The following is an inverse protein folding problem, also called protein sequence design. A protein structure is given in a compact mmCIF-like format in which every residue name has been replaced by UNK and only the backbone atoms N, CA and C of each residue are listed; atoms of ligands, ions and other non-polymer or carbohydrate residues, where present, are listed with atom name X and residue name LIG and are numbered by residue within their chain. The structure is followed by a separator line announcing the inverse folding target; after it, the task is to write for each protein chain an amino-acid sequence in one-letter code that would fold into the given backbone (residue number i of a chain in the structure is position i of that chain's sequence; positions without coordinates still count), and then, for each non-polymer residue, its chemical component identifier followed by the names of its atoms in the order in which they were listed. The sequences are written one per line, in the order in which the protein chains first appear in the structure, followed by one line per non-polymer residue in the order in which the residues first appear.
data_IF_503344444653
#
_entry.id   IF_503344444653
#
_cell.length_a   1.000
_cell.length_b   1.000
_cell.length_c   1.000
_cell.angle_alpha   90.00
_cell.angle_beta   90.00
_cell.angle_gamma   90.00
#
_symmetry.space_group_name_H-M   'P 1'
#
loop_
_entity.id
_entity.type
_entity.pdbx_description
1 polymer ?
#
# COMPACT_ATOMS: atom_id res chain seq x y z
N UNK A 1 -9.73 -25.03 -16.07
CA UNK A 1 -8.24 -24.97 -15.28
C UNK A 1 -8.71 -23.57 -14.19
N UNK A 2 -9.09 -23.58 -13.53
CA UNK A 2 -9.44 -22.29 -12.38
C UNK A 2 -8.67 -21.08 -12.51
N UNK A 3 -9.03 -20.29 -13.06
CA UNK A 3 -8.41 -18.83 -12.80
C UNK A 3 -9.84 -18.49 -11.71
N UNK A 4 -9.68 -18.50 -10.63
CA UNK A 4 -9.97 -17.57 -9.13
C UNK A 4 -9.86 -16.53 -9.78
N UNK A 5 -11.31 -15.86 -10.91
CA UNK A 5 -11.16 -14.51 -11.14
C UNK A 5 -12.04 -13.27 -10.18
N UNK A 6 -11.15 -13.74 -8.98
CA UNK A 6 -11.40 -12.35 -7.64
C UNK A 6 -10.42 -11.46 -8.07
N UNK A 7 -11.65 -10.30 -8.53
CA UNK A 7 -11.44 -9.58 -9.03
C UNK A 7 -11.37 -8.67 -7.41
N UNK A 8 -10.45 -7.85 -7.05
CA UNK A 8 -9.79 -7.02 -6.05
C UNK A 8 -11.64 -6.41 -5.92
N UNK A 9 -11.62 -6.48 -4.19
CA UNK A 9 -12.92 -5.86 -3.67
C UNK A 9 -12.82 -4.17 -3.83
N UNK A 10 -13.59 -3.40 -4.37
CA UNK A 10 -12.93 -1.40 -3.94
C UNK A 10 -13.66 -1.37 -2.72
N UNK A 11 -12.92 -0.31 -1.78
CA UNK A 11 -12.13 -0.14 -1.93
C UNK A 11 -10.52 -0.11 -2.13
N UNK A 12 -9.46 0.08 -2.74
CA UNK A 12 -8.50 -0.82 -2.43
C UNK A 12 -8.08 0.23 -1.26
N UNK A 13 -6.87 -0.26 -0.78
CA UNK A 13 -6.13 0.42 0.05
C UNK A 13 -4.44 0.06 0.46
N UNK A 14 -3.45 1.15 0.76
CA UNK A 14 -2.34 1.38 0.39
C UNK A 14 -2.08 1.22 2.10
N UNK A 15 -1.48 0.23 2.55
CA UNK A 15 -0.19 -0.28 3.94
C UNK A 15 0.68 0.10 3.64
N UNK A 16 1.10 0.71 4.73
CA UNK A 16 2.84 1.03 4.96
C UNK A 16 3.24 -0.53 5.96
N UNK A 17 4.60 -0.58 5.30
CA UNK A 17 5.22 -1.74 6.05
C UNK A 17 6.62 -1.10 6.61
N UNK A 18 7.34 -1.25 8.37
CA UNK A 18 8.24 -1.28 8.51
C UNK A 18 9.57 -3.11 8.02
N UNK A 19 8.93 -3.85 7.68
CA UNK A 19 9.46 -4.94 7.35
C UNK A 19 9.06 -5.55 6.04
N UNK A 20 9.02 -5.86 4.68
CA UNK A 20 8.66 -6.13 3.55
C UNK A 20 8.21 -7.64 3.72
N UNK A 21 6.87 -7.58 2.78
CA UNK A 21 6.43 -9.68 3.31
C UNK A 21 7.28 -10.20 2.14
N UNK A 22 6.84 -10.79 1.41
CA UNK A 22 7.04 -12.20 1.09
C UNK A 22 5.95 -12.65 0.02
N UNK A 23 6.37 -13.84 -0.59
CA UNK A 23 4.78 -14.04 -1.39
C UNK A 23 4.18 -15.19 -0.61
N UNK A 24 5.11 -15.74 0.62
CA UNK A 24 4.14 -16.22 1.57
C UNK A 24 3.56 -15.64 2.58
N UNK A 25 4.00 -14.63 2.91
CA UNK A 25 3.41 -13.86 4.23
C UNK A 25 3.58 -11.96 4.03
N UNK A 26 2.89 -11.30 4.31
CA UNK A 26 2.45 -9.98 4.83
C UNK A 26 3.71 -9.30 5.46
N UNK A 27 4.13 -8.44 5.08
CA UNK A 27 4.98 -7.43 5.89
C UNK A 27 4.53 -7.18 7.32
N UNK A 28 5.55 -6.55 7.79
CA UNK A 28 4.87 -5.83 9.41
C UNK A 28 4.31 -4.47 9.07
N UNK A 29 3.18 -4.40 8.89
CA UNK A 29 2.33 -3.07 9.14
C UNK A 29 2.68 -2.00 9.89
N UNK A 30 2.78 -0.87 10.07
CA UNK A 30 2.89 0.51 10.98
C UNK A 30 1.66 0.06 11.68
N UNK A 31 2.19 0.62 12.93
CA UNK A 31 1.35 0.84 14.07
C UNK A 31 1.67 1.96 15.23
N UNK A 32 0.33 2.43 15.84
CA UNK A 32 0.91 3.77 16.31
C UNK A 32 0.63 4.86 15.98
N UNK A 33 0.36 6.07 15.95
CA UNK A 33 0.28 7.75 16.05
C UNK A 33 -1.07 7.10 15.17
N UNK A 34 -1.12 8.25 14.40
CA UNK A 34 -2.63 8.26 13.66
C UNK A 34 -2.57 7.18 12.52
N UNK A 35 -2.02 6.41 12.63
CA UNK A 35 -1.73 5.78 11.21
C UNK A 35 -2.78 4.70 10.95
N UNK A 36 -3.63 4.97 9.70
CA UNK A 36 -4.65 3.67 9.56
C UNK A 36 -4.45 3.87 7.47
N UNK A 37 -4.82 2.70 7.28
CA UNK A 37 -4.69 2.58 5.66
C UNK A 37 -5.24 3.14 5.02
N UNK A 38 -5.04 4.09 4.08
CA UNK A 38 -5.27 4.89 2.95
C UNK A 38 -6.20 4.54 2.09
N UNK A 39 -7.47 4.93 2.01
CA UNK A 39 -8.05 4.22 0.25
C UNK A 39 -6.83 4.71 -0.77
N UNK A 40 -6.83 4.06 -1.86
CA UNK A 40 -5.87 4.42 -3.00
C UNK A 40 -7.01 4.07 -4.18
N UNK A 41 -7.14 6.20 -4.68
CA UNK A 41 -7.62 6.22 -6.32
C UNK A 41 -6.93 5.28 -7.02
N UNK A 42 -6.96 4.86 -8.17
CA UNK A 42 -6.21 4.17 -9.19
C UNK A 42 -6.53 4.74 -9.99
N UNK A 43 -5.63 5.19 -11.31
CA UNK A 43 -5.79 5.25 -12.86
C UNK A 43 -6.62 3.48 -13.34
N UNK A 44 -6.75 3.99 -14.73
CA UNK A 44 -7.09 2.69 -15.67
C UNK A 44 -5.86 1.96 -15.83
N UNK A 45 -5.55 1.12 -15.58
CA UNK A 45 -4.17 -0.03 -15.60
C UNK A 45 -3.70 0.48 -17.04
N UNK A 46 -2.45 0.36 -17.27
CA UNK A 46 -2.21 0.62 -18.91
C UNK A 46 -0.82 -0.72 -18.79
N UNK A 47 -0.94 -1.58 -19.98
CA UNK A 47 0.17 -3.06 -19.74
C UNK A 47 0.48 -3.28 -18.47
N UNK A 48 -0.95 -3.83 -18.07
CA UNK A 48 -0.83 -4.47 -16.46
C UNK A 48 -0.49 -3.74 -15.76
N UNK A 49 -0.25 -2.64 -15.47
CA UNK A 49 0.37 -2.05 -14.35
C UNK A 49 -0.25 -0.42 -13.93
N UNK A 50 -1.12 -0.45 -12.71
CA UNK A 50 -1.47 1.15 -12.73
C UNK A 50 -0.83 2.08 -11.40
N UNK A 51 -1.36 3.22 -11.21
CA UNK A 51 -0.81 4.13 -10.32
C UNK A 51 -1.77 4.76 -9.64
N UNK A 52 -1.62 5.43 -8.43
CA UNK A 52 -2.41 6.28 -7.78
C UNK A 52 -2.60 7.59 -8.80
N UNK A 53 -3.72 7.87 -8.77
CA UNK A 53 -4.23 9.20 -9.30
C UNK A 53 -4.80 10.37 -8.38
N UNK A 54 -4.42 9.99 -7.01
CA UNK A 54 -4.51 11.21 -6.23
C UNK A 54 -2.92 10.54 -4.96
N UNK A 55 -2.99 11.63 -4.35
CA UNK A 55 -1.82 12.14 -3.32
C UNK A 55 -2.53 11.41 -2.33
N UNK A 56 -1.75 10.48 -1.96
CA UNK A 56 -1.85 9.31 -1.00
C UNK A 56 -1.63 10.24 0.80
N UNK A 57 -1.72 10.76 1.57
CA UNK A 57 -1.05 11.48 2.75
C UNK A 57 -1.69 10.82 3.98
N UNK A 58 -0.45 10.41 4.74
CA UNK A 58 -0.69 10.15 6.32
C UNK A 58 -0.25 11.07 7.53
N UNK A 59 -0.77 11.57 7.91
CA UNK A 59 0.07 12.14 9.19
C UNK A 59 -0.44 12.31 10.27
N UNK A 60 0.70 12.92 11.25
CA UNK A 60 1.05 12.17 13.13
C UNK A 60 1.62 10.37 12.63
N UNK A 61 1.98 10.75 11.95
CA UNK A 61 3.17 9.08 11.90
C UNK A 61 3.65 8.77 13.36
N UNK A 62 3.72 7.16 13.16
CA UNK A 62 4.24 7.29 14.51
C UNK A 62 6.16 7.08 14.45
N UNK A 63 6.98 6.81 15.21
CA UNK A 63 9.14 7.25 14.90
C UNK A 63 9.05 5.81 14.21
N UNK A 64 9.75 5.66 13.18
CA UNK A 64 9.74 4.36 12.33
C UNK A 64 10.47 4.31 11.02
N UNK A 65 10.99 3.64 10.26
CA UNK A 65 11.41 3.48 9.12
C UNK A 65 10.46 2.47 8.28
N UNK A 66 9.94 3.56 7.32
CA UNK A 66 9.04 2.85 6.48
C UNK A 66 10.38 2.15 4.79
N UNK A 67 9.62 0.74 4.90
CA UNK A 67 10.85 -0.03 3.41
C UNK A 67 9.44 -0.19 2.49
N UNK A 68 8.62 -0.05 2.91
CA UNK A 68 7.53 -0.39 2.11
C UNK A 68 6.09 -0.30 1.94
N UNK A 69 5.21 -0.82 0.63
CA UNK A 69 3.91 -0.47 0.59
C UNK A 69 3.32 -1.66 0.55
N UNK A 70 2.33 -2.08 0.90
CA UNK A 70 1.09 -2.99 0.43
C UNK A 70 -0.02 -2.63 -0.12
N UNK A 71 -0.74 -3.39 -1.15
CA UNK A 71 -2.07 -3.23 -1.84
C UNK A 71 -2.97 -4.29 -1.15
N UNK A 72 -4.12 -3.74 -0.39
CA UNK A 72 -4.74 -4.78 0.51
C UNK A 72 -6.55 -4.36 -0.56
N UNK A 73 -7.23 -5.13 -0.53
CA UNK A 73 -8.61 -4.87 -0.77
C UNK A 73 -9.69 -4.53 0.55
N UNK A 74 -10.87 -3.81 0.31
CA UNK A 74 -11.53 -3.62 1.89
C UNK A 74 -12.79 -5.07 1.85
N UNK A 75 -12.47 -5.82 1.45
CA UNK A 75 -13.06 -7.24 2.01
C UNK A 75 -13.21 -7.69 2.78
N UNK A 76 -14.73 -7.93 3.57
CA UNK A 76 -14.86 -8.58 5.06
C UNK A 76 -13.73 -9.06 5.68
N UNK A 77 -12.92 -9.96 4.81
CA UNK A 77 -11.45 -10.15 5.07
C UNK A 77 -10.46 -9.99 3.96
N UNK A 78 -9.88 -8.59 4.47
CA UNK A 78 -9.10 -7.88 3.64
C UNK A 78 -7.74 -9.21 2.94
N UNK A 79 -8.07 -9.30 1.84
CA UNK A 79 -6.64 -9.75 0.91
C UNK A 79 -6.04 -8.90 0.55
N UNK A 80 -4.35 -9.21 0.86
CA UNK A 80 -2.74 -8.46 0.13
C UNK A 80 -3.00 -9.15 -1.40
N UNK A 81 -2.88 -7.95 -2.48
CA UNK A 81 -2.87 -8.17 -3.94
C UNK A 81 -1.75 -8.10 -4.14
N UNK A 82 -1.27 -7.05 -3.85
CA UNK A 82 0.19 -6.27 -4.00
C UNK A 82 1.30 -5.92 -2.86
N UNK A 83 2.44 -6.20 -2.85
CA UNK A 83 3.41 -5.85 -2.18
C UNK A 83 4.97 -5.12 -3.20
N UNK A 84 5.17 -4.08 -2.80
CA UNK A 84 6.54 -3.93 -3.07
C UNK A 84 7.43 -2.90 -2.37
N UNK A 85 8.89 -3.13 -2.20
CA UNK A 85 9.80 -2.22 -1.42
C UNK A 85 10.12 -1.03 -1.89
N UNK A 86 9.99 0.39 -1.07
CA UNK A 86 10.10 1.22 -1.62
C UNK A 86 11.70 1.21 -2.01
N UNK A 87 12.05 2.25 -3.42
CA UNK A 87 13.39 2.47 -3.60
C UNK A 87 14.89 2.98 -2.63
N UNK A 88 14.11 3.83 -1.62
CA UNK A 88 14.57 4.04 -0.17
C UNK A 88 13.69 4.13 0.03
N UNK A 89 14.19 3.41 1.41
CA UNK A 89 14.03 3.63 3.17
C UNK A 89 13.65 4.75 3.14
N UNK A 90 12.14 5.08 4.24
CA UNK A 90 12.11 6.90 4.36
C UNK A 90 12.09 6.44 6.11
N UNK A 91 12.82 6.84 6.68
CA UNK A 91 13.03 7.20 8.19
C UNK A 91 11.64 8.30 8.62
N UNK A 92 11.39 8.47 9.32
CA UNK A 92 10.31 9.08 9.84
C UNK A 92 10.41 9.35 12.03
N UNK A 93 10.72 10.69 12.11
CA UNK A 93 10.16 10.61 13.56
C UNK A 93 8.66 11.18 13.97
N UNK A 94 8.39 10.91 15.31
CA UNK A 94 6.81 10.94 15.51
C UNK A 94 6.30 12.85 15.57
N UNK A 95 5.22 12.22 14.41
CA UNK A 95 4.12 13.43 14.24
C UNK A 95 4.41 13.64 12.60
N UNK A 96 5.41 13.21 12.23
CA UNK A 96 6.01 13.61 10.50
C UNK A 96 4.96 13.33 9.63
N UNK A 97 5.20 13.77 8.51
CA UNK A 97 3.82 13.35 7.33
C UNK A 97 4.99 12.14 6.64
N UNK A 98 4.14 11.13 5.83
CA UNK A 98 4.41 10.26 4.96
C UNK A 98 3.49 10.84 3.67
N UNK A 99 3.95 10.61 2.30
CA UNK A 99 3.02 11.20 1.38
C UNK A 99 3.51 9.98 0.09
N UNK A 100 2.47 9.59 -0.55
CA UNK A 100 2.91 9.28 -2.19
C UNK A 100 2.04 10.20 -2.85
N UNK A 101 2.67 11.27 -3.58
CA UNK A 101 1.98 11.80 -4.86
C UNK A 101 1.55 11.10 -5.83
N UNK A 102 0.78 11.87 -6.66
CA UNK A 102 -0.22 11.07 -7.61
C UNK A 102 1.35 10.40 -8.62
N UNK A 103 0.88 9.11 -9.26
CA UNK A 103 1.28 8.74 -10.13
C UNK A 103 3.00 7.97 -9.57
N UNK A 104 3.01 8.37 -8.02
CA UNK A 104 4.47 7.59 -7.77
C UNK A 104 4.35 6.43 -7.25
N UNK A 105 3.15 5.96 -6.99
CA UNK A 105 2.83 4.43 -6.40
C UNK A 105 2.40 3.42 -7.59
N UNK A 106 3.54 2.94 -8.76
CA UNK A 106 3.02 2.16 -9.56
C UNK A 106 2.83 0.81 -8.99
N UNK A 107 2.05 -0.01 -9.28
CA UNK A 107 1.78 -1.66 -9.12
C UNK A 107 0.84 -2.43 -9.91
N UNK A 108 0.91 -3.51 -10.38
CA UNK A 108 0.45 -4.53 -11.06
C UNK A 108 -0.06 -5.78 -10.33
N UNK A 109 -1.51 -5.78 -10.08
CA UNK A 109 -2.19 -7.28 -9.74
C UNK A 109 -1.89 -7.87 -10.15
N UNK A 110 -1.20 -9.17 -9.67
CA UNK A 110 -0.94 -10.50 -10.27
C UNK A 110 -2.68 -11.18 -10.25
#
# INVERSE_FOLDING_TARGET
MGTSTTAPTLPLKAALVTANGSDSAAGTEVTGGSYVRKNITVGAASSGATSNSADIVWTGMPAGTIVGVEIWDSAGSPVRWWYGPLANSRTLASGDECRFPAGTLTFALA
#
